data_IF_608573314129
#
_entry.id   IF_608573314129
#
_cell.length_a   1.000
_cell.length_b   1.000
_cell.length_c   1.000
_cell.angle_alpha   90.00
_cell.angle_beta   90.00
_cell.angle_gamma   90.00
#
_symmetry.space_group_name_H-M   'P 1'
#
loop_
_entity.id
_entity.type
_entity.pdbx_description
1 polymer ?
#
# COMPACT_ATOMS: atom_id res chain seq x y z
N UNK A 1 4.89 12.18 34.19
CA UNK A 1 5.12 11.77 32.16
C UNK A 1 5.22 12.91 31.87
N UNK A 2 6.45 13.19 31.02
CA UNK A 2 6.70 14.39 29.90
C UNK A 2 5.84 14.50 28.80
N UNK A 3 5.10 15.90 28.84
CA UNK A 3 4.51 15.92 27.04
C UNK A 3 4.87 17.10 26.24
N UNK A 4 5.57 16.53 25.44
CA UNK A 4 5.53 17.83 24.33
C UNK A 4 4.39 17.95 23.34
N UNK A 5 4.29 19.69 23.47
CA UNK A 5 3.28 19.70 22.45
C UNK A 5 3.25 20.63 21.90
N UNK A 6 3.35 20.26 20.14
CA UNK A 6 3.69 21.34 19.09
C UNK A 6 2.58 21.12 18.17
N UNK A 7 2.45 21.86 17.58
CA UNK A 7 1.58 22.25 16.38
C UNK A 7 1.96 22.13 14.71
N UNK A 8 3.41 22.02 14.69
CA UNK A 8 4.11 21.41 13.39
C UNK A 8 5.46 20.50 14.20
N UNK A 9 5.89 19.58 13.10
CA UNK A 9 6.92 18.74 13.54
C UNK A 9 7.69 18.73 12.11
N UNK A 10 8.76 19.56 12.11
CA UNK A 10 9.48 19.73 10.99
C UNK A 10 11.51 19.98 11.34
N UNK A 11 11.53 19.52 10.26
CA UNK A 11 13.23 19.49 10.29
C UNK A 11 13.94 20.88 10.03
N UNK A 12 14.58 21.37 10.70
CA UNK A 12 15.56 22.55 10.46
C UNK A 12 15.80 22.67 9.02
N UNK A 13 16.05 21.99 8.43
CA UNK A 13 16.06 22.29 6.77
C UNK A 13 14.96 22.14 5.70
N UNK A 14 13.67 21.90 6.51
CA UNK A 14 12.20 22.01 5.52
C UNK A 14 11.99 20.57 5.42
N UNK A 15 13.18 19.92 5.05
CA UNK A 15 12.45 17.97 4.73
C UNK A 15 11.55 17.51 6.25
N UNK A 16 11.80 16.07 5.76
CA UNK A 16 11.23 14.92 6.36
C UNK A 16 11.24 14.96 7.67
N UNK A 17 10.91 15.23 9.07
CA UNK A 17 11.43 14.52 9.86
C UNK A 17 11.56 12.76 10.32
N UNK A 18 12.97 12.65 10.32
CA UNK A 18 13.02 11.26 10.85
C UNK A 18 12.77 10.73 12.47
N UNK A 19 11.82 9.99 12.50
CA UNK A 19 11.25 9.40 14.00
C UNK A 19 12.29 8.14 13.98
N UNK A 20 12.99 8.20 15.16
CA UNK A 20 14.12 6.77 15.62
C UNK A 20 13.23 5.63 15.98
N UNK A 21 12.97 4.54 15.41
CA UNK A 21 12.36 3.71 16.24
C UNK A 21 11.09 3.79 16.04
N UNK A 22 9.84 4.43 14.61
CA UNK A 22 8.76 4.75 14.82
C UNK A 22 8.85 3.61 13.54
N UNK A 23 7.35 3.25 13.56
CA UNK A 23 6.87 2.21 12.40
C UNK A 23 5.20 3.37 11.82
N UNK A 24 5.58 4.00 11.06
CA UNK A 24 4.24 4.56 10.47
C UNK A 24 3.74 4.20 8.93
N UNK A 25 1.96 3.94 8.77
CA UNK A 25 2.05 4.17 7.03
C UNK A 25 2.74 5.18 6.17
N UNK A 26 3.58 4.33 5.34
CA UNK A 26 4.55 5.22 4.76
C UNK A 26 3.79 5.09 3.13
N UNK A 27 2.64 4.20 2.89
CA UNK A 27 2.20 4.25 1.81
C UNK A 27 0.88 3.71 2.17
N UNK A 28 -0.11 4.54 1.08
CA UNK A 28 -1.49 3.78 1.30
C UNK A 28 -2.09 4.10 -0.34
N UNK A 29 -2.90 3.15 -0.88
CA UNK A 29 -4.11 3.35 -2.22
C UNK A 29 -5.00 2.81 -1.84
N UNK A 30 -6.15 3.55 -2.62
CA UNK A 30 -7.77 3.41 -2.67
C UNK A 30 -7.57 3.47 -4.44
N UNK A 31 -8.32 2.28 -4.91
CA UNK A 31 -8.16 2.41 -6.83
C UNK A 31 -9.13 1.42 -7.02
N UNK A 32 -10.10 1.40 -8.22
CA UNK A 32 -10.87 0.26 -8.89
C UNK A 32 -10.13 -0.41 -9.26
N UNK A 33 -10.39 -1.25 -9.33
CA UNK A 33 -10.04 -2.41 -9.33
C UNK A 33 -10.55 -3.34 -10.75
N UNK A 34 -11.56 -3.25 -11.77
CA UNK A 34 -12.34 -3.45 -12.90
C UNK A 34 -11.30 -2.63 -14.02
N UNK A 35 -11.24 -0.92 -13.64
CA UNK A 35 -10.49 -0.47 -14.64
C UNK A 35 -9.78 0.14 -13.30
N UNK A 36 -8.34 -0.20 -13.49
CA UNK A 36 -7.35 0.28 -12.66
C UNK A 36 -7.34 1.45 -12.68
N UNK A 37 -8.14 2.67 -12.14
CA UNK A 37 -8.05 3.89 -11.09
C UNK A 37 -7.87 4.28 -10.37
N UNK A 38 -6.87 5.29 -10.14
CA UNK A 38 -6.44 5.31 -8.47
C UNK A 38 -7.21 6.53 -8.17
N UNK A 39 -8.43 6.53 -7.06
CA UNK A 39 -8.97 7.08 -6.32
C UNK A 39 -8.40 8.12 -5.59
N UNK A 40 -7.69 7.41 -4.56
CA UNK A 40 -6.81 8.00 -4.05
C UNK A 40 -5.42 7.16 -3.41
N UNK A 41 -4.17 8.01 -2.77
CA UNK A 41 -2.96 7.25 -2.91
C UNK A 41 -1.78 8.53 -2.10
N UNK A 42 -1.08 7.78 -1.35
CA UNK A 42 -0.11 8.65 -0.50
C UNK A 42 1.12 8.00 -0.96
N UNK A 43 2.10 8.70 -1.17
CA UNK A 43 3.39 7.94 -1.50
C UNK A 43 3.74 7.23 -2.78
N UNK A 44 2.67 7.41 -3.53
CA UNK A 44 2.60 6.73 -4.88
C UNK A 44 3.27 7.07 -6.25
N UNK A 45 3.76 6.10 -6.97
CA UNK A 45 4.11 6.64 -8.43
C UNK A 45 3.47 6.31 -9.35
N UNK A 46 3.29 4.99 -9.33
CA UNK A 46 2.72 4.13 -10.33
C UNK A 46 1.78 3.17 -9.52
N UNK A 47 0.87 2.79 -10.64
CA UNK A 47 -0.09 1.92 -10.47
C UNK A 47 0.08 0.90 -11.45
N UNK A 48 0.32 -0.13 -11.23
CA UNK A 48 0.22 -1.42 -12.60
C UNK A 48 -0.26 -2.49 -12.56
N UNK A 49 -1.06 -2.54 -13.53
CA UNK A 49 -2.48 -3.79 -13.39
C UNK A 49 -1.50 -4.49 -14.69
N UNK A 50 -0.91 -5.64 -13.70
CA UNK A 50 -0.20 -6.73 -14.42
C UNK A 50 -0.91 -7.86 -14.67
N UNK A 51 -2.15 -8.30 -14.01
CA UNK A 51 -3.28 -9.56 -14.72
C UNK A 51 -4.34 -9.41 -13.75
N UNK A 52 -5.38 -10.06 -14.47
CA UNK A 52 -6.71 -10.71 -13.35
C UNK A 52 -6.33 -10.17 -11.62
N UNK A 53 -6.51 -9.62 -11.29
CA UNK A 53 -6.23 -9.73 -9.55
C UNK A 53 -4.94 -8.96 -8.84
N UNK A 54 -3.80 -9.08 -9.98
CA UNK A 54 -2.48 -8.88 -9.83
C UNK A 54 -2.12 -7.15 -9.82
N UNK A 55 -1.33 -6.48 -9.17
CA UNK A 55 -1.34 -5.09 -9.11
C UNK A 55 0.17 -4.70 -8.66
N UNK A 56 0.69 -3.94 -9.12
CA UNK A 56 1.83 -3.78 -8.76
C UNK A 56 1.71 -1.76 -8.47
N UNK A 57 2.64 -1.87 -7.61
CA UNK A 57 2.48 -0.18 -6.66
C UNK A 57 3.83 0.08 -6.49
N UNK A 58 4.43 0.94 -7.07
CA UNK A 58 5.40 1.82 -6.98
C UNK A 58 5.51 2.93 -6.11
N UNK A 59 6.55 3.08 -5.21
CA UNK A 59 6.62 4.56 -3.93
C UNK A 59 7.46 5.23 -4.85
N UNK A 60 6.78 6.75 -4.49
CA UNK A 60 7.87 7.80 -4.62
C UNK A 60 9.03 7.98 -3.71
N UNK A 61 8.86 7.71 -3.04
CA UNK A 61 9.70 7.86 -1.65
C UNK A 61 10.15 6.36 -0.82
N UNK A 62 10.63 5.45 -1.48
CA UNK A 62 10.85 4.05 -1.10
C UNK A 62 11.23 4.01 0.62
N UNK A 63 11.04 2.70 1.02
CA UNK A 63 11.43 2.34 2.18
C UNK A 63 13.04 2.10 2.70
N UNK A 64 13.68 2.13 3.73
CA UNK A 64 15.14 2.06 3.49
C UNK A 64 15.39 0.36 3.82
N UNK A 65 14.25 -0.34 3.98
CA UNK A 65 14.70 -2.08 3.85
C UNK A 65 13.10 -2.43 3.32
N UNK A 66 13.28 -3.77 2.60
CA UNK A 66 12.12 -4.85 2.52
C UNK A 66 11.06 -5.19 3.45
N UNK A 67 11.43 -5.00 4.66
CA UNK A 67 11.20 -5.32 5.55
C UNK A 67 9.68 -4.51 6.40
N UNK A 68 9.07 -4.53 5.27
CA UNK A 68 7.09 -3.41 5.78
C UNK A 68 6.44 -4.39 5.79
N UNK A 69 5.43 -4.25 6.29
CA UNK A 69 4.01 -4.30 6.81
C UNK A 69 2.98 -4.26 5.67
N UNK A 70 2.24 -5.37 4.92
CA UNK A 70 1.21 -4.59 3.95
C UNK A 70 -0.19 -5.35 4.65
N UNK A 71 -0.73 -4.53 4.38
CA UNK A 71 -2.87 -5.04 4.79
C UNK A 71 -3.20 -4.05 3.54
N UNK A 72 -3.98 -5.07 2.92
CA UNK A 72 -4.70 -4.90 1.36
C UNK A 72 -6.39 -5.99 1.50
N UNK A 73 -7.21 -5.33 1.31
CA UNK A 73 -8.44 -5.24 1.16
C UNK A 73 -8.99 -5.21 -0.48
N UNK A 74 -9.99 -6.11 -1.09
CA UNK A 74 -10.54 -5.78 -1.84
C UNK A 74 -11.73 -6.03 -1.69
N UNK A 75 -12.87 -5.41 -2.80
CA UNK A 75 -14.66 -5.21 -2.33
C UNK A 75 -14.97 -6.00 -3.87
N UNK A 76 -15.99 -6.91 -3.69
CA UNK A 76 -16.34 -6.80 -4.68
C UNK A 76 -18.09 -6.52 -5.11
N UNK A 77 -18.59 -5.68 -6.02
CA UNK A 77 -19.45 -5.31 -6.02
C UNK A 77 -21.08 -6.22 -6.41
N UNK A 78 -22.22 -6.46 -5.67
CA UNK A 78 -23.42 -6.27 -5.52
C UNK A 78 -23.82 -8.13 -5.18
N UNK A 79 -22.67 -8.77 -5.49
CA UNK A 79 -22.67 -10.45 -4.90
C UNK A 79 -21.94 -10.34 -3.49
N UNK A 80 -22.81 -11.55 -2.70
CA UNK A 80 -22.05 -11.97 -1.63
C UNK A 80 -20.65 -12.64 -1.91
N UNK A 81 -19.42 -11.64 -2.29
CA UNK A 81 -18.33 -12.14 -2.79
C UNK A 81 -17.49 -11.06 -2.02
N UNK A 82 -15.79 -11.47 -1.46
CA UNK A 82 -15.16 -10.85 -1.48
C UNK A 82 -13.83 -11.34 -1.88
N UNK A 83 -12.60 -10.23 -2.26
CA UNK A 83 -12.03 -10.70 -2.59
C UNK A 83 -10.63 -10.39 -1.75
N UNK A 84 -9.90 -11.41 -1.37
CA UNK A 84 -8.76 -11.48 -0.25
C UNK A 84 -7.85 -11.13 -0.91
N UNK A 85 -7.24 -10.07 -0.78
CA UNK A 85 -6.00 -9.49 -1.38
C UNK A 85 -4.42 -9.88 -0.25
N UNK A 86 -3.38 -10.17 -0.85
CA UNK A 86 -2.33 -10.79 -0.03
C UNK A 86 -0.90 -10.49 -0.45
N UNK A 87 0.06 -10.30 -0.17
CA UNK A 87 1.12 -10.44 -1.24
C UNK A 87 1.71 -11.22 -2.13
N UNK A 88 2.14 -10.80 -3.01
CA UNK A 88 2.13 -11.38 -4.11
C UNK A 88 3.39 -12.10 -4.15
N UNK A 89 3.96 -13.70 -3.64
CA UNK A 89 4.86 -14.97 -3.41
C UNK A 89 5.42 -14.90 -4.58
N UNK A 90 4.87 -14.48 -5.84
CA UNK A 90 5.72 -14.51 -7.33
C UNK A 90 7.00 -13.25 -7.73
N UNK A 91 6.88 -12.30 -6.89
CA UNK A 91 7.68 -11.53 -7.29
C UNK A 91 8.91 -11.43 -5.86
N UNK A 92 9.77 -10.63 -6.15
CA UNK A 92 10.89 -9.94 -5.29
C UNK A 92 10.61 -8.90 -4.44
N UNK A 93 10.81 -9.00 -3.09
CA UNK A 93 10.43 -7.64 -2.12
C UNK A 93 11.81 -6.79 -2.45
N UNK A 94 10.83 -5.63 -2.89
CA UNK A 94 11.57 -4.38 -3.27
C UNK A 94 11.48 -3.57 -2.24
N UNK A 95 12.44 -2.58 -1.91
CA UNK A 95 12.64 -1.59 -1.18
C UNK A 95 11.37 -0.24 -1.87
N UNK A 96 11.33 -0.24 -2.99
CA UNK A 96 10.39 0.68 -4.17
C UNK A 96 9.40 0.60 -4.35
N UNK A 97 8.38 -0.97 -4.14
CA UNK A 97 7.88 -1.23 -4.71
C UNK A 97 6.96 -2.39 -3.56
N UNK A 98 5.25 -2.66 -3.90
CA UNK A 98 4.59 -3.43 -3.41
C UNK A 98 3.94 -4.11 -4.60
N UNK A 99 3.93 -5.67 -4.63
CA UNK A 99 2.73 -6.41 -5.37
C UNK A 99 1.89 -7.05 -4.40
N UNK A 100 0.79 -6.92 -5.07
CA UNK A 100 -0.59 -7.66 -4.50
C UNK A 100 -1.54 -8.28 -5.63
N UNK A 101 -1.87 -9.48 -4.57
CA UNK A 101 -2.95 -11.01 -5.67
C UNK A 101 -3.91 -10.71 -4.95
N UNK A 102 -4.98 -10.60 -5.35
CA UNK A 102 -6.72 -10.62 -5.19
C UNK A 102 -7.10 -12.26 -5.50
N UNK A 103 -7.57 -13.01 -4.57
CA UNK A 103 -8.64 -14.02 -5.31
C UNK A 103 -9.53 -14.05 -4.34
N UNK A 104 -10.79 -14.61 -5.46
CA UNK A 104 -11.99 -14.60 -5.12
C UNK A 104 -12.62 -16.02 -4.10
N UNK A 105 -13.58 -15.74 -3.93
CA UNK A 105 -14.11 -17.12 -3.32
C UNK A 105 -13.89 -18.92 -3.81
N UNK A 106 -13.58 -18.57 -5.28
CA UNK A 106 -13.26 -19.96 -6.08
C UNK A 106 -11.92 -20.25 -6.41
N UNK A 107 -11.25 -19.25 -5.50
CA UNK A 107 -9.81 -19.43 -5.43
C UNK A 107 -9.40 -19.11 -6.97
N UNK A 108 -9.98 -18.07 -7.62
CA UNK A 108 -9.62 -17.55 -8.90
C UNK A 108 -9.09 -16.03 -8.43
N UNK A 109 -8.23 -15.86 -9.67
CA UNK A 109 -7.77 -14.22 -9.49
C UNK A 109 -8.64 -13.20 -9.92
N UNK A 110 -8.91 -12.62 -9.07
CA UNK A 110 -10.46 -11.48 -9.47
C UNK A 110 -9.71 -9.78 -8.97
N UNK A 111 -10.39 -9.27 -9.95
CA UNK A 111 -9.44 -7.52 -9.69
C UNK A 111 -10.37 -7.09 -8.56
N UNK A 112 -11.67 -7.54 -8.44
CA UNK A 112 -12.08 -7.25 -6.93
C UNK A 112 -12.70 -5.04 -7.71
N UNK A 113 -13.40 -5.06 -7.34
CA UNK A 113 -14.37 -3.51 -7.96
C UNK A 113 -13.59 -2.55 -6.89
N UNK A 114 -13.34 -2.17 -5.77
CA UNK A 114 -12.45 -1.51 -5.01
C UNK A 114 -11.33 -2.12 -4.09
N UNK A 115 -9.83 -1.61 -4.45
CA UNK A 115 -8.85 -2.29 -3.37
C UNK A 115 -7.98 -1.06 -3.00
N UNK A 116 -7.49 -1.35 -1.40
CA UNK A 116 -7.39 -0.44 -0.67
C UNK A 116 -5.89 -1.56 -0.37
N UNK A 117 -5.06 -0.60 -0.03
CA UNK A 117 -3.39 -1.46 -0.02
C UNK A 117 -2.79 -0.27 1.13
N UNK A 118 -2.24 -0.55 2.51
CA UNK A 118 -1.61 0.33 3.29
C UNK A 118 -0.33 -0.46 3.60
N UNK A 119 0.91 0.14 3.70
CA UNK A 119 2.41 -0.59 3.73
C UNK A 119 3.04 0.64 4.61
N UNK A 120 3.14 -0.26 6.29
CA UNK A 120 3.91 0.55 6.78
C UNK A 120 5.45 -0.17 6.93
N UNK A 121 5.78 1.04 7.72
CA UNK A 121 7.59 0.40 8.24
C UNK A 121 8.15 0.95 8.63
N UNK A 122 9.88 1.22 8.50
CA UNK A 122 10.40 2.07 8.96
C UNK A 122 10.38 3.26 8.41
N UNK A 123 10.51 4.64 9.21
CA UNK A 123 10.42 6.32 8.50
C UNK A 123 12.45 5.78 8.25
N UNK A 124 12.37 6.52 6.69
CA UNK A 124 13.49 7.05 6.80
C UNK A 124 13.79 8.43 6.66
#
# INVERSE_FOLDING_TARGET
>A
MSTIKVDTVQSTGGGAVTLTNQSASKFRVHHSGDTPTTNESFNMSTLTDEAAGRYSYAFSSPFNTVYFTTTAMSTEDGTIGYVTMYYSRNYTRAASSVHIQGIDQGDSYDDGQYSSVMVAGDLA
#
